data_IF_199516761237
#
_entry.id   IF_199516761237
#
_cell.length_a   1.000
_cell.length_b   1.000
_cell.length_c   1.000
_cell.angle_alpha   90.00
_cell.angle_beta   90.00
_cell.angle_gamma   90.00
#
_symmetry.space_group_name_H-M   'P 1'
#
loop_
_entity.id
_entity.type
_entity.pdbx_description
1 polymer ?
#
# COMPACT_ATOMS: atom_id res chain seq x y z
N UNK A 1 1.45 16.35 9.86
CA UNK A 1 1.69 15.76 9.10
C UNK A 1 0.80 14.64 8.87
N UNK A 2 -0.18 14.01 7.58
CA UNK A 2 -0.32 12.63 7.39
C UNK A 2 0.38 11.72 6.38
N UNK A 3 0.26 10.68 7.02
CA UNK A 3 0.89 9.34 6.40
C UNK A 3 0.22 8.11 6.46
N UNK A 4 0.21 7.95 5.00
CA UNK A 4 -1.13 6.47 4.45
C UNK A 4 0.24 5.45 4.59
N UNK A 5 0.27 3.92 4.80
CA UNK A 5 0.86 3.48 5.01
C UNK A 5 -0.17 1.98 4.14
N UNK A 6 1.17 1.56 3.28
CA UNK A 6 0.69 0.47 2.48
C UNK A 6 0.67 -0.95 2.17
N UNK A 7 0.33 -1.50 2.14
CA UNK A 7 0.58 -2.86 2.44
C UNK A 7 -0.37 -3.35 0.72
N UNK A 8 1.05 -3.36 -0.38
CA UNK A 8 0.41 -3.87 -1.66
C UNK A 8 -0.35 -5.06 -2.18
N UNK A 9 -0.25 -5.20 -2.89
CA UNK A 9 -1.13 -6.76 -4.11
C UNK A 9 0.72 -7.28 -4.31
N UNK A 10 0.28 -8.83 -4.78
CA UNK A 10 1.43 -9.49 -5.05
C UNK A 10 0.90 -9.65 -6.79
N UNK A 11 0.22 -9.47 -6.98
CA UNK A 11 0.11 -9.85 -8.35
C UNK A 11 0.88 -10.37 -9.82
N UNK A 12 2.15 -9.54 -9.54
CA UNK A 12 2.87 -10.17 -11.18
C UNK A 12 4.24 -9.80 -11.42
N UNK A 13 4.92 -11.24 -10.29
CA UNK A 13 6.06 -11.45 -10.75
C UNK A 13 6.30 -12.29 -12.07
N UNK A 14 5.33 -12.77 -12.46
CA UNK A 14 4.93 -13.84 -13.83
C UNK A 14 3.66 -13.68 -14.44
N UNK A 15 3.91 -13.03 -15.60
CA UNK A 15 2.65 -12.49 -16.70
C UNK A 15 1.89 -14.00 -17.04
N UNK A 16 0.86 -13.68 -16.57
CA UNK A 16 -0.06 -14.45 -17.52
C UNK A 16 -0.48 -16.18 -16.21
N UNK A 17 0.43 -16.36 -15.07
CA UNK A 17 0.33 -17.29 -14.10
C UNK A 17 -0.53 -16.57 -13.21
N UNK A 18 -1.51 -17.65 -12.33
CA UNK A 18 -2.24 -17.09 -10.87
C UNK A 18 -1.43 -16.74 -10.29
N UNK A 19 -2.11 -15.36 -9.55
CA UNK A 19 -1.36 -14.58 -8.19
C UNK A 19 -1.54 -15.68 -7.24
N UNK A 20 -0.88 -16.54 -6.88
CA UNK A 20 -1.10 -16.96 -5.63
C UNK A 20 -0.67 -15.72 -4.35
N UNK A 21 0.21 -15.21 -4.49
CA UNK A 21 0.40 -14.36 -3.16
C UNK A 21 -0.90 -13.92 -2.68
N UNK A 22 -2.29 -13.88 -3.71
CA UNK A 22 -3.58 -13.46 -2.72
C UNK A 22 -4.20 -14.45 -1.91
N UNK A 23 -3.50 -16.17 -1.90
CA UNK A 23 -3.82 -16.91 -1.09
C UNK A 23 -2.92 -17.46 -0.28
N UNK A 24 -1.42 -17.06 -0.63
CA UNK A 24 -0.52 -17.45 0.40
C UNK A 24 -0.28 -16.25 1.58
N UNK A 25 -0.47 -14.65 0.95
CA UNK A 25 -0.41 -13.73 2.20
C UNK A 25 -1.44 -13.27 2.88
N UNK A 26 -2.24 -13.82 3.07
CA UNK A 26 -3.73 -13.09 3.49
C UNK A 26 -3.59 -12.61 5.07
N UNK A 27 -2.96 -12.94 5.72
CA UNK A 27 -2.40 -12.20 6.82
C UNK A 27 -2.47 -10.88 7.22
N UNK A 28 -2.80 -10.40 8.30
CA UNK A 28 -2.46 -8.95 8.24
C UNK A 28 -1.22 -8.27 8.47
N UNK A 29 -1.09 -7.31 7.98
CA UNK A 29 0.62 -6.93 7.96
C UNK A 29 0.95 -6.13 9.30
N UNK A 30 1.12 -7.27 10.13
CA UNK A 30 1.32 -6.93 11.22
C UNK A 30 2.74 -5.79 11.41
N UNK A 31 4.16 -5.47 10.75
CA UNK A 31 4.59 -4.73 10.58
C UNK A 31 4.04 -3.54 10.60
N UNK A 32 3.18 -3.14 9.34
CA UNK A 32 2.98 -1.88 9.14
C UNK A 32 1.69 -1.23 10.21
N UNK A 33 0.66 -2.61 11.08
CA UNK A 33 0.15 -2.30 11.98
C UNK A 33 0.71 -1.73 13.44
N UNK A 34 2.19 -2.46 13.34
CA UNK A 34 2.45 -1.70 14.38
C UNK A 34 3.16 -0.41 14.32
N UNK A 35 3.64 -0.43 13.17
CA UNK A 35 4.27 1.20 13.18
C UNK A 35 3.27 1.86 12.90
N UNK A 36 2.21 2.19 12.16
CA UNK A 36 0.65 2.82 12.39
C UNK A 36 0.80 3.21 14.10
N UNK A 37 0.21 2.06 14.79
CA UNK A 37 0.10 2.16 15.93
C UNK A 37 1.09 3.09 16.63
N UNK A 38 2.43 2.94 16.61
CA UNK A 38 3.35 3.77 17.44
C UNK A 38 3.67 5.48 16.97
N UNK A 39 3.32 5.30 15.49
CA UNK A 39 3.28 6.97 14.81
C UNK A 39 2.04 7.29 15.71
N UNK A 40 0.85 6.92 15.59
CA UNK A 40 -0.28 6.97 16.40
C UNK A 40 -0.21 7.69 17.41
N UNK A 41 0.62 6.82 18.47
CA UNK A 41 0.62 7.14 19.49
C UNK A 41 1.54 8.19 19.37
N UNK A 42 2.45 8.99 19.05
CA UNK A 42 3.09 9.93 18.93
C UNK A 42 2.47 10.84 18.62
N UNK A 43 1.66 11.31 18.24
CA UNK A 43 0.63 11.93 17.64
C UNK A 43 0.75 12.35 15.84
N UNK A 44 1.11 11.29 15.68
CA UNK A 44 0.64 10.91 13.58
C UNK A 44 -0.49 11.10 13.33
N UNK A 45 -1.29 11.52 12.37
CA UNK A 45 -2.61 10.91 11.99
C UNK A 45 -1.75 10.16 10.66
N UNK A 46 -2.24 9.50 11.29
CA UNK A 46 -1.86 7.76 9.94
C UNK A 46 -2.85 7.17 9.60
N UNK A 47 -2.83 6.66 8.59
CA UNK A 47 -3.81 5.43 8.35
C UNK A 47 -3.02 4.62 7.53
N UNK A 48 -4.05 3.53 7.25
CA UNK A 48 -3.20 1.69 6.85
C UNK A 48 -4.22 1.60 5.67
N UNK A 49 -3.38 1.47 4.56
CA UNK A 49 -4.33 0.56 3.47
C UNK A 49 -3.73 -0.86 3.22
N UNK A 50 -4.69 -1.36 3.53
CA UNK A 50 -3.99 -3.18 2.82
C UNK A 50 -4.92 -3.84 1.52
N UNK A 51 -4.13 -3.67 0.53
CA UNK A 51 -4.71 -3.91 -0.50
C UNK A 51 -4.83 -5.47 -0.50
N UNK A 52 -5.02 -6.40 0.17
CA UNK A 52 -5.35 -7.87 0.39
C UNK A 52 -6.34 -7.86 1.05
N UNK A 53 -6.93 -7.07 1.88
CA UNK A 53 -8.18 -7.24 2.78
C UNK A 53 -9.14 -7.61 2.23
N UNK A 54 -10.36 -7.63 2.94
CA UNK A 54 -11.32 -7.99 2.18
C UNK A 54 -12.29 -6.52 1.85
N UNK A 55 -13.01 -6.12 0.23
CA UNK A 55 -13.49 -5.34 -0.56
C UNK A 55 -12.39 -4.59 -0.46
N UNK A 56 -11.18 -4.88 -0.45
CA UNK A 56 -9.87 -4.14 -1.21
C UNK A 56 -10.18 -2.92 -2.28
N UNK A 57 -9.90 -2.03 -3.30
CA UNK A 57 -9.94 -1.67 -4.54
C UNK A 57 -8.91 -2.42 -4.97
N UNK A 58 -9.43 -3.22 -6.36
CA UNK A 58 -8.52 -4.05 -7.49
C UNK A 58 -7.94 -3.23 -8.32
N UNK A 59 -6.86 -3.61 -8.94
CA UNK A 59 -6.03 -2.70 -9.69
C UNK A 59 -5.69 -1.38 -9.15
N UNK A 60 -4.34 -1.44 -10.14
CA UNK A 60 -3.17 -0.20 -9.98
C UNK A 60 -3.77 1.68 -9.46
N UNK A 61 -4.82 1.71 -10.63
CA UNK A 61 -5.70 2.89 -10.49
C UNK A 61 -6.52 2.91 -9.97
N UNK A 62 -7.50 1.93 -8.86
CA UNK A 62 -8.06 2.36 -8.10
C UNK A 62 -7.24 2.62 -7.02
N UNK A 63 -6.32 1.77 -6.44
CA UNK A 63 -5.58 2.01 -5.81
C UNK A 63 -4.86 2.85 -5.63
N UNK A 64 -4.02 3.45 -6.28
CA UNK A 64 -3.62 4.84 -6.24
C UNK A 64 -4.62 5.97 -5.96
N UNK A 65 -5.98 5.78 -6.36
CA UNK A 65 -6.95 6.84 -6.01
C UNK A 65 -7.01 6.74 -4.70
N UNK A 66 -7.39 5.62 -4.24
CA UNK A 66 -7.37 5.07 -2.25
C UNK A 66 -6.55 6.13 -1.51
N UNK A 67 -5.32 5.67 -2.18
CA UNK A 67 -3.97 6.64 -1.53
C UNK A 67 -4.22 7.40 -1.16
N UNK A 68 -4.49 8.52 -2.72
CA UNK A 68 -4.66 10.23 -2.94
C UNK A 68 -5.85 10.72 -2.27
N UNK A 69 -6.91 9.74 -2.15
CA UNK A 69 -8.05 10.22 -1.44
C UNK A 69 -7.78 10.83 0.15
N UNK A 70 -6.75 9.94 0.42
CA UNK A 70 -6.46 10.16 2.01
C UNK A 70 -5.96 11.56 1.99
N UNK A 71 -5.28 12.38 0.87
CA UNK A 71 -4.29 13.41 1.22
C UNK A 71 -2.73 13.00 1.89
N UNK A 72 -2.69 12.43 1.38
CA UNK A 72 -1.03 11.83 2.22
C UNK A 72 0.55 13.29 2.04
N UNK A 73 0.72 13.64 3.08
CA UNK A 73 2.14 14.64 2.98
C UNK A 73 3.09 13.05 2.79
N UNK A 74 3.02 12.07 3.64
CA UNK A 74 3.80 10.94 3.23
C UNK A 74 2.88 9.83 2.92
N UNK A 75 3.92 8.75 2.15
CA UNK A 75 3.39 7.23 1.44
C UNK A 75 4.15 6.31 2.19
N UNK A 76 4.07 5.14 3.06
CA UNK A 76 5.05 4.58 3.01
C UNK A 76 4.36 3.36 2.31
N UNK A 77 5.14 2.41 1.71
CA UNK A 77 4.95 0.76 1.27
C UNK A 77 5.55 -0.34 1.30
N UNK A 78 5.15 -0.96 2.01
CA UNK A 78 5.58 -2.37 2.58
C UNK A 78 5.26 -3.19 1.78
N UNK A 79 7.06 -3.62 0.87
CA UNK A 79 6.90 -4.44 -0.20
C UNK A 79 7.86 -5.56 0.33
N UNK A 80 6.96 -7.11 0.30
CA UNK A 80 8.15 -8.35 0.00
C UNK A 80 8.43 -8.40 -1.28
N UNK A 81 9.12 -9.25 -1.82
CA UNK A 81 9.85 -9.98 -3.24
C UNK A 81 8.51 -9.73 -3.77
N UNK A 82 7.69 -10.36 -3.87
CA UNK A 82 6.38 -11.17 -4.24
C UNK A 82 5.29 -10.05 -4.71
N UNK A 83 5.24 -8.80 -3.64
CA UNK A 83 4.80 -7.38 -4.02
C UNK A 83 5.09 -6.11 -4.18
N UNK A 84 6.94 -6.46 -4.80
CA UNK A 84 7.87 -5.12 -5.31
C UNK A 84 7.11 -4.38 -6.47
N UNK A 85 6.84 -5.35 -7.25
CA UNK A 85 6.46 -4.53 -8.43
C UNK A 85 5.56 -3.94 -8.54
N UNK A 86 4.29 -4.32 -7.72
CA UNK A 86 3.11 -3.40 -7.58
C UNK A 86 2.99 -2.36 -6.62
N UNK A 87 3.68 -2.22 -5.34
CA UNK A 87 4.37 -1.36 -5.02
C UNK A 87 5.10 -0.28 -5.89
N UNK A 88 6.02 -0.76 -6.39
CA UNK A 88 6.70 0.17 -7.20
C UNK A 88 5.76 0.92 -8.21
N UNK A 89 4.86 0.22 -8.67
CA UNK A 89 3.72 1.07 -9.86
C UNK A 89 3.19 2.01 -8.75
N UNK A 90 2.52 1.86 -7.97
CA UNK A 90 1.90 2.68 -6.60
C UNK A 90 3.00 3.61 -7.05
N UNK A 91 3.95 3.55 -6.41
CA UNK A 91 4.66 4.84 -6.27
C UNK A 91 4.55 5.77 -7.41
N UNK A 92 5.35 4.98 -8.40
CA UNK A 92 5.53 6.11 -9.70
C UNK A 92 4.04 6.71 -10.20
N UNK A 93 2.95 5.82 -9.61
CA UNK A 93 1.61 6.39 -9.61
C UNK A 93 1.29 7.67 -9.20
N UNK A 94 1.38 7.52 -7.71
CA UNK A 94 1.62 8.73 -6.69
C UNK A 94 2.15 9.73 -6.66
N UNK A 95 3.76 9.58 -7.44
CA UNK A 95 4.40 10.50 -7.72
C UNK A 95 4.18 11.42 -8.96
N UNK A 96 3.37 10.79 -9.89
CA UNK A 96 3.39 11.50 -10.79
C UNK A 96 2.26 12.21 -11.04
N UNK A 97 0.99 12.15 -10.12
CA UNK A 97 -0.15 13.07 -9.78
C UNK A 97 0.18 14.09 -8.60
N UNK A 98 0.70 13.49 -8.47
CA UNK A 98 1.38 14.59 -6.20
C UNK A 98 2.77 14.69 -6.31
N UNK A 99 3.71 15.64 -6.74
CA UNK A 99 4.92 15.43 -7.28
C UNK A 99 5.57 15.47 -5.50
N UNK A 100 4.80 16.36 -4.64
CA UNK A 100 5.59 16.90 -3.16
C UNK A 100 4.90 15.72 -2.01
N UNK A 101 4.52 14.79 -2.54
CA UNK A 101 4.30 14.11 -1.38
C UNK A 101 5.74 12.78 -1.33
N UNK A 102 5.94 12.70 -0.36
CA UNK A 102 7.31 11.70 0.83
C UNK A 102 6.85 10.32 0.33
#
# INVERSE_FOLDING_TARGET
MRVVLVHPTGSNWIPGRKDISATANRMAPLGILSMAAWLGAAGTDVAVLDFLGPGAPVGIEAQTRSILAGKPDMVGISATTSSYLDGYELIIKVKRQVPQVR
#
